data_IF_285417223193
#
_entry.id   IF_285417223193
#
_cell.length_a   1.000
_cell.length_b   1.000
_cell.length_c   1.000
_cell.angle_alpha   90.00
_cell.angle_beta   90.00
_cell.angle_gamma   90.00
#
_symmetry.space_group_name_H-M   'P 1'
#
loop_
_entity.id
_entity.type
_entity.pdbx_description
1 polymer ?
#
# COMPACT_ATOMS: atom_id res chain seq x y z
N UNK A 1 2.23 66.42 -24.82
CA UNK A 1 2.22 65.00 -23.39
C UNK A 1 1.45 64.68 -23.83
N UNK A 2 1.60 63.01 -24.56
CA UNK A 2 0.37 61.97 -24.45
C UNK A 2 0.46 61.08 -22.94
N UNK A 3 -0.65 61.05 -22.95
CA UNK A 3 -0.64 60.29 -21.49
C UNK A 3 -1.45 58.63 -22.07
N UNK A 4 -0.57 58.04 -22.29
CA UNK A 4 -0.57 56.56 -22.55
C UNK A 4 -1.94 56.16 -21.68
N UNK A 5 -3.20 55.41 -21.82
CA UNK A 5 -4.22 54.61 -21.19
C UNK A 5 -3.53 53.13 -21.01
N UNK A 6 -2.94 52.91 -20.00
CA UNK A 6 -2.67 51.36 -19.15
C UNK A 6 -3.91 51.09 -18.91
N UNK A 7 -4.58 49.85 -19.79
CA UNK A 7 -5.35 48.92 -19.47
C UNK A 7 -5.40 47.82 -18.42
N UNK A 8 -5.61 47.93 -17.50
CA UNK A 8 -5.39 47.39 -16.48
C UNK A 8 -6.44 45.84 -16.33
N UNK A 9 -5.83 44.71 -17.71
CA UNK A 9 -6.76 43.38 -17.24
C UNK A 9 -6.46 43.07 -15.72
N UNK A 10 -7.70 43.09 -15.15
CA UNK A 10 -8.03 42.29 -14.01
C UNK A 10 -8.23 40.91 -14.50
N UNK A 11 -7.30 39.93 -14.19
CA UNK A 11 -7.77 38.38 -14.30
C UNK A 11 -8.22 37.97 -12.76
N UNK A 12 -8.54 38.17 -12.04
CA UNK A 12 -9.32 37.17 -11.05
C UNK A 12 -9.17 35.95 -11.53
N UNK A 13 -8.11 35.23 -10.51
CA UNK A 13 -7.77 34.06 -10.33
C UNK A 13 -8.00 33.31 -8.90
N UNK A 14 -8.93 32.43 -8.36
CA UNK A 14 -9.44 31.96 -6.80
C UNK A 14 -8.28 32.20 -5.91
N UNK A 15 -8.77 33.04 -5.09
CA UNK A 15 -8.13 32.83 -3.74
C UNK A 15 -8.26 30.73 -3.07
N UNK A 16 -6.89 30.32 -3.67
CA UNK A 16 -7.33 28.85 -2.75
C UNK A 16 -7.04 28.87 -2.08
N UNK A 17 -7.71 28.36 -0.35
CA UNK A 17 -7.38 27.95 0.42
C UNK A 17 -6.19 27.09 0.67
N UNK A 18 -4.89 27.14 1.17
CA UNK A 18 -4.02 26.66 1.73
C UNK A 18 -4.03 25.61 2.91
N UNK A 19 -4.71 24.44 2.27
CA UNK A 19 -4.93 23.92 3.57
C UNK A 19 -3.58 23.03 3.47
N UNK A 20 -2.76 23.05 4.66
CA UNK A 20 -1.44 22.50 4.61
C UNK A 20 -2.03 21.08 5.07
N UNK A 21 -1.79 20.22 3.46
CA UNK A 21 -1.60 18.45 3.58
C UNK A 21 -0.29 18.71 4.26
N UNK A 22 0.06 18.35 5.12
CA UNK A 22 0.82 17.49 5.90
C UNK A 22 0.89 16.05 5.08
N UNK A 23 1.81 15.68 4.33
CA UNK A 23 2.18 14.84 3.73
C UNK A 23 2.00 13.56 4.58
N UNK A 24 1.44 12.77 4.98
CA UNK A 24 1.17 11.94 5.87
C UNK A 24 1.31 10.87 4.61
N UNK A 25 2.86 10.13 4.95
CA UNK A 25 2.76 9.05 4.29
C UNK A 25 1.59 7.67 4.64
N UNK A 26 0.41 8.09 4.35
CA UNK A 26 -0.41 6.88 4.42
C UNK A 26 0.59 5.71 3.95
N UNK A 27 0.82 4.66 4.67
CA UNK A 27 1.47 3.55 4.51
C UNK A 27 0.23 2.79 3.56
N UNK A 28 0.68 2.52 2.50
CA UNK A 28 -0.33 1.75 1.14
C UNK A 28 -1.46 1.10 1.93
N UNK A 29 -2.42 1.59 2.10
CA UNK A 29 -3.39 0.85 2.43
C UNK A 29 -3.55 -0.40 1.26
N UNK A 30 -3.99 -1.71 1.26
CA UNK A 30 -3.83 -2.34 0.39
C UNK A 30 -5.01 -2.05 -0.24
N UNK A 31 -5.02 -2.31 -1.73
CA UNK A 31 -6.11 -2.62 -2.22
C UNK A 31 -6.64 -3.51 -2.13
N UNK A 32 -7.70 -3.71 -1.26
CA UNK A 32 -8.26 -5.85 -1.32
C UNK A 32 -9.06 -6.13 -2.13
N UNK A 33 -9.76 -6.90 -2.31
CA UNK A 33 -11.17 -7.48 -2.70
C UNK A 33 -12.20 -7.10 -1.99
N UNK A 34 -13.39 -6.32 -2.10
CA UNK A 34 -14.35 -6.42 -1.45
C UNK A 34 -15.24 -7.80 -1.10
N UNK A 35 -14.85 -8.51 -2.05
CA UNK A 35 -15.82 -9.75 -2.07
C UNK A 35 -15.13 -11.00 -1.60
N UNK A 36 -15.61 -12.14 -1.57
CA UNK A 36 -15.29 -13.15 -1.30
C UNK A 36 -13.96 -13.93 -2.07
N UNK A 37 -12.94 -14.33 -1.34
CA UNK A 37 -12.14 -15.11 -1.76
C UNK A 37 -11.78 -16.35 -1.33
N UNK A 38 -11.14 -17.57 -2.26
CA UNK A 38 -11.07 -19.08 -1.63
C UNK A 38 -9.87 -19.15 -1.02
N UNK A 39 -9.98 -19.15 0.28
CA UNK A 39 -8.72 -19.75 1.11
C UNK A 39 -8.73 -21.02 1.18
N UNK A 40 -7.23 -21.96 0.94
CA UNK A 40 -7.16 -23.52 1.40
C UNK A 40 -5.83 -23.18 2.21
N UNK A 41 -5.46 -23.73 3.23
CA UNK A 41 -4.17 -24.26 4.05
C UNK A 41 -3.88 -25.52 4.40
N UNK A 42 -2.51 -25.44 3.99
CA UNK A 42 -1.72 -26.58 4.13
C UNK A 42 -0.36 -26.50 5.57
N UNK A 43 0.12 -27.30 6.40
CA UNK A 43 1.43 -27.17 6.98
C UNK A 43 2.85 -26.80 6.52
N UNK A 44 3.18 -25.69 7.02
CA UNK A 44 4.21 -25.41 6.72
C UNK A 44 5.70 -25.43 7.10
N UNK A 45 6.97 -25.26 6.53
CA UNK A 45 7.75 -25.51 7.76
C UNK A 45 8.71 -23.63 8.42
N UNK A 46 8.27 -22.96 7.41
CA UNK A 46 8.71 -21.40 7.59
C UNK A 46 7.62 -20.78 8.36
N UNK A 47 6.47 -21.03 7.57
CA UNK A 47 4.87 -20.41 8.81
C UNK A 47 4.15 -21.72 9.28
N UNK A 48 3.67 -20.64 9.92
CA UNK A 48 2.57 -21.73 10.76
C UNK A 48 1.53 -22.75 9.44
N UNK A 49 1.37 -22.28 8.22
CA UNK A 49 0.41 -22.72 7.18
C UNK A 49 1.22 -22.02 5.61
N UNK A 50 1.25 -22.73 5.09
CA UNK A 50 1.02 -22.05 3.40
C UNK A 50 -0.17 -21.71 3.45
N UNK A 51 -0.98 -21.03 3.39
CA UNK A 51 -1.83 -20.01 2.61
C UNK A 51 -1.97 -20.01 0.47
N UNK A 52 -3.17 -20.93 0.35
CA UNK A 52 -3.08 -20.41 -1.38
C UNK A 52 -4.66 -19.78 -1.31
N UNK A 53 -4.31 -18.69 -1.57
CA UNK A 53 -5.80 -18.04 -2.19
C UNK A 53 -5.98 -18.25 -3.70
N UNK A 54 -7.50 -18.23 -4.14
CA UNK A 54 -7.62 -18.32 -5.46
C UNK A 54 -8.77 -17.52 -5.74
N UNK A 55 -9.73 -17.36 -6.79
CA UNK A 55 -10.60 -16.46 -7.25
C UNK A 55 -11.08 -15.23 -7.01
N UNK A 56 -9.19 -14.91 -6.36
CA UNK A 56 -9.07 -13.24 -6.38
C UNK A 56 -9.48 -12.73 -7.63
N UNK A 57 -10.13 -11.37 -7.52
CA UNK A 57 -10.16 -10.99 -8.89
C UNK A 57 -8.77 -10.07 -9.08
N UNK A 58 -8.67 -9.34 -10.50
CA UNK A 58 -7.55 -9.04 -10.88
C UNK A 58 -7.46 -7.43 -10.35
N UNK A 59 -6.65 -6.53 -10.24
CA UNK A 59 -6.65 -5.45 -10.16
C UNK A 59 -6.84 -4.66 -8.58
N UNK A 60 -6.02 -6.11 -7.92
CA UNK A 60 -6.02 -5.95 -6.07
C UNK A 60 -4.42 -5.79 -6.14
N UNK A 61 -3.57 -5.83 -4.81
CA UNK A 61 -2.32 -6.03 -4.37
C UNK A 61 -2.42 -7.45 -3.55
N UNK A 62 -3.09 -8.03 -3.64
CA UNK A 62 -3.54 -9.53 -2.94
C UNK A 62 -4.11 -10.25 -4.84
N UNK A 63 -3.36 -11.27 -4.92
CA UNK A 63 -3.74 -12.37 -6.33
C UNK A 63 -3.46 -13.44 -5.95
N UNK A 64 -4.00 -14.66 -6.77
CA UNK A 64 -4.15 -16.16 -6.39
C UNK A 64 -2.63 -16.53 -6.43
N UNK A 65 -2.65 -17.29 -5.76
CA UNK A 65 -1.01 -17.82 -5.15
C UNK A 65 -0.82 -18.85 -3.85
N UNK A 66 0.17 -18.35 -3.53
CA UNK A 66 0.53 -18.93 -2.17
C UNK A 66 1.52 -17.76 -1.10
N UNK A 67 1.24 -18.13 0.10
CA UNK A 67 1.32 -16.69 1.18
C UNK A 67 1.79 -17.66 2.17
N UNK A 68 2.91 -17.09 3.24
CA UNK A 68 2.86 -17.60 4.82
C UNK A 68 2.15 -17.36 5.08
N UNK A 69 1.46 -18.13 6.55
CA UNK A 69 0.35 -17.84 6.68
C UNK A 69 0.74 -18.25 8.40
N UNK A 70 -0.32 -17.44 9.49
CA UNK A 70 -0.26 -17.75 11.02
C UNK A 70 -1.83 -17.71 10.89
N UNK A 71 -1.91 -18.56 12.52
CA UNK A 71 -3.10 -18.47 13.23
C UNK A 71 -3.43 -17.54 14.07
N UNK A 72 -4.59 -16.91 14.22
CA UNK A 72 -4.75 -15.40 15.04
C UNK A 72 -5.70 -16.24 15.83
N UNK A 73 -6.57 -17.16 16.07
CA UNK A 73 -7.59 -17.72 17.03
C UNK A 73 -6.89 -18.84 17.59
N UNK A 74 -6.62 -19.10 18.79
CA UNK A 74 -6.81 -20.63 19.70
C UNK A 74 -7.48 -21.20 19.91
N UNK A 75 -9.04 -21.27 19.81
CA UNK A 75 -10.31 -21.51 20.31
C UNK A 75 -10.79 -22.44 18.92
N UNK A 76 -10.60 -22.14 18.05
CA UNK A 76 -10.94 -23.13 16.38
C UNK A 76 -9.76 -23.62 15.69
N UNK A 77 -10.24 -24.83 15.26
CA UNK A 77 -9.29 -25.00 14.04
C UNK A 77 -9.62 -24.83 12.65
N UNK A 78 -8.89 -24.57 11.88
CA UNK A 78 -9.16 -24.39 10.45
C UNK A 78 -8.80 -25.53 10.03
N UNK A 79 -9.86 -26.33 8.73
CA UNK A 79 -9.02 -27.35 8.53
C UNK A 79 -8.44 -27.50 7.25
N UNK A 80 -7.56 -28.11 7.06
CA UNK A 80 -6.45 -28.55 5.75
C UNK A 80 -6.98 -28.97 4.66
N UNK A 81 -6.63 -28.09 3.78
CA UNK A 81 -6.69 -28.95 2.38
C UNK A 81 -8.07 -28.53 1.64
N UNK A 82 -9.44 -27.65 2.71
CA UNK A 82 -10.47 -27.66 2.11
C UNK A 82 -10.74 -25.90 1.70
N UNK A 83 -11.57 -25.97 0.68
CA UNK A 83 -11.90 -24.25 0.81
C UNK A 83 -12.73 -23.57 1.39
N UNK A 84 -12.27 -22.51 1.86
CA UNK A 84 -12.98 -21.69 3.04
C UNK A 84 -13.03 -20.67 2.23
N UNK A 85 -14.33 -20.39 2.38
CA UNK A 85 -14.30 -18.57 1.90
C UNK A 85 -14.06 -17.62 3.00
N UNK A 86 -13.30 -16.62 2.74
CA UNK A 86 -13.12 -15.38 3.59
C UNK A 86 -13.11 -14.03 2.87
N UNK A 87 -13.43 -13.32 3.52
CA UNK A 87 -13.00 -12.15 3.25
C UNK A 87 -11.68 -11.12 3.99
N UNK A 88 -11.00 -10.57 2.79
CA UNK A 88 -9.87 -10.02 3.80
C UNK A 88 -10.01 -8.77 3.89
N UNK A 89 -9.34 -8.35 5.05
CA UNK A 89 -8.84 -7.19 5.97
C UNK A 89 -7.70 -7.25 6.05
N UNK A 90 -6.95 -5.58 5.66
CA UNK A 90 -5.48 -5.02 6.25
C UNK A 90 -5.60 -4.82 8.13
N UNK A 91 -4.42 -5.38 8.25
CA UNK A 91 -3.97 -4.99 9.56
C UNK A 91 -4.08 -3.76 10.44
N UNK A 92 -4.06 -2.91 9.17
CA UNK A 92 -4.17 -1.38 9.36
C UNK A 92 -5.78 -1.15 9.94
N UNK A 93 -6.47 -1.40 8.65
CA UNK A 93 -7.91 -1.24 8.30
C UNK A 93 -8.77 -2.51 9.49
N UNK A 94 -8.45 -3.66 10.29
CA UNK A 94 -9.21 -4.27 11.15
C UNK A 94 -10.45 -4.64 11.18
N UNK A 95 -11.23 -4.96 10.98
CA UNK A 95 -12.97 -5.20 11.08
C UNK A 95 -12.98 -4.91 12.42
N UNK A 96 -14.30 -4.63 13.23
CA UNK A 96 -14.34 -3.61 14.07
C UNK A 96 -14.37 -4.98 15.11
N UNK A 97 -14.62 -6.42 14.97
CA UNK A 97 -14.33 -7.57 16.12
C UNK A 97 -13.05 -7.57 16.33
N UNK A 98 -11.35 -7.39 15.63
CA UNK A 98 -10.60 -6.92 15.36
C UNK A 98 -9.44 -5.75 15.82
N UNK A 99 -10.24 -4.80 15.83
CA UNK A 99 -9.93 -3.68 15.95
C UNK A 99 -9.23 -3.05 17.58
N UNK A 100 -9.36 -3.54 18.84
CA UNK A 100 -8.81 -3.61 19.37
C UNK A 100 -7.27 -4.45 19.82
N UNK A 101 -6.83 -4.90 18.69
CA UNK A 101 -6.04 -6.42 18.82
C UNK A 101 -4.34 -5.23 18.34
N UNK A 102 -3.39 -5.85 18.69
CA UNK A 102 -2.00 -5.49 18.73
C UNK A 102 -1.41 -6.01 16.90
N UNK A 103 -2.20 -4.93 16.25
CA UNK A 103 -1.75 -5.22 15.22
C UNK A 103 -0.57 -4.75 14.48
N UNK A 104 -0.26 -3.55 15.28
CA UNK A 104 0.72 -2.97 15.19
C UNK A 104 2.14 -3.92 15.46
N UNK A 105 2.10 -4.96 16.69
CA UNK A 105 2.91 -5.45 17.48
C UNK A 105 2.92 -6.89 16.51
N UNK A 106 2.31 -7.19 15.64
CA UNK A 106 2.18 -8.52 14.97
C UNK A 106 2.66 -7.99 13.23
N UNK A 107 2.78 -6.36 13.33
CA UNK A 107 3.43 -6.47 11.74
C UNK A 107 4.80 -6.34 12.44
N UNK A 108 5.35 -6.00 13.12
CA UNK A 108 6.80 -5.68 13.70
C UNK A 108 7.11 -7.33 13.84
N UNK A 109 6.80 -8.30 14.03
CA UNK A 109 7.20 -9.26 14.65
C UNK A 109 7.53 -9.94 13.04
N UNK A 110 6.77 -10.14 12.47
CA UNK A 110 6.52 -10.49 11.10
C UNK A 110 7.45 -9.63 9.83
N UNK A 111 8.52 -8.40 10.12
CA UNK A 111 8.77 -7.70 9.72
C UNK A 111 10.57 -8.24 10.58
N UNK A 112 10.32 -8.77 11.81
CA UNK A 112 11.92 -8.77 12.44
C UNK A 112 12.10 -10.52 12.63
N UNK A 113 10.97 -11.48 11.95
CA UNK A 113 11.63 -12.98 12.60
C UNK A 113 12.49 -13.54 11.96
N UNK A 114 13.11 -12.85 10.81
CA UNK A 114 14.41 -13.64 10.17
C UNK A 114 15.23 -14.23 11.37
N UNK A 115 15.46 -15.91 11.29
CA UNK A 115 16.04 -16.67 11.84
C UNK A 115 15.48 -17.42 13.13
N UNK A 116 14.24 -17.20 13.32
CA UNK A 116 13.51 -17.57 14.57
C UNK A 116 12.54 -18.57 14.26
N UNK A 117 12.62 -19.52 15.31
CA UNK A 117 11.96 -20.97 15.32
C UNK A 117 10.29 -20.75 15.03
N UNK A 118 9.57 -21.50 14.35
CA UNK A 118 8.41 -21.06 13.85
C UNK A 118 7.13 -21.02 14.80
N UNK A 119 7.50 -21.97 15.91
CA UNK A 119 6.34 -21.78 16.90
C UNK A 119 6.37 -20.88 18.10
N UNK A 120 7.76 -20.16 18.10
CA UNK A 120 7.91 -19.20 18.58
C UNK A 120 7.55 -17.90 18.27
N UNK A 121 7.26 -17.56 16.86
CA UNK A 121 6.45 -16.65 16.77
C UNK A 121 5.15 -17.11 16.14
N UNK A 122 4.61 -17.96 16.37
CA UNK A 122 2.80 -18.12 16.30
C UNK A 122 2.67 -17.68 17.88
N UNK A 123 3.45 -18.61 18.86
CA UNK A 123 2.91 -17.74 20.42
C UNK A 123 3.52 -16.82 20.64
N UNK A 124 4.09 -15.32 19.72
CA UNK A 124 4.08 -14.13 19.99
C UNK A 124 3.03 -13.54 19.22
N UNK A 125 2.62 -14.27 17.91
CA UNK A 125 1.22 -13.62 17.74
C UNK A 125 0.14 -13.72 17.93
N UNK A 126 -0.04 -14.78 18.94
CA UNK A 126 -1.06 -14.52 19.96
C UNK A 126 -1.00 -14.40 21.29
N UNK A 127 0.06 -13.80 21.55
CA UNK A 127 -0.15 -12.87 22.62
C UNK A 127 -0.30 -11.67 22.37
N UNK A 128 -0.14 -10.75 21.31
CA UNK A 128 -0.59 -9.90 20.68
C UNK A 128 -1.79 -9.87 20.28
N UNK A 129 -2.50 -11.01 20.02
CA UNK A 129 -4.05 -10.95 19.11
C UNK A 129 -5.18 -11.79 20.54
N UNK A 130 -5.51 -11.38 20.96
CA UNK A 130 -6.45 -11.83 22.74
C UNK A 130 -7.95 -11.47 22.25
N UNK A 131 -8.23 -12.46 21.56
CA UNK A 131 -9.34 -12.69 20.71
C UNK A 131 -10.45 -13.05 22.33
N UNK A 132 -10.90 -12.16 22.41
CA UNK A 132 -12.33 -12.51 23.80
C UNK A 132 -11.83 -12.68 25.38
N UNK A 133 -10.33 -12.28 25.23
CA UNK A 133 -9.45 -11.65 26.76
C UNK A 133 -8.65 -13.21 26.08
N UNK A 134 -8.82 -14.51 25.88
CA UNK A 134 -8.02 -15.72 26.01
C UNK A 134 -6.68 -15.26 25.20
N UNK A 135 -5.95 -14.30 25.99
CA UNK A 135 -4.60 -13.82 25.66
C UNK A 135 -4.11 -14.57 26.46
N UNK A 136 -3.61 -15.68 26.92
CA UNK A 136 -2.67 -16.12 27.84
C UNK A 136 -1.90 -17.52 27.18
N UNK A 137 -0.86 -18.18 27.00
CA UNK A 137 -0.24 -19.01 27.10
C UNK A 137 -0.64 -19.92 27.90
N UNK A 138 -1.27 -20.97 27.18
CA UNK A 138 -1.39 -22.47 28.30
C UNK A 138 -0.14 -23.22 28.99
N UNK A 139 0.44 -22.14 29.23
CA UNK A 139 1.88 -22.21 29.92
C UNK A 139 3.02 -20.93 30.30
N UNK A 140 4.33 -21.40 30.90
CA UNK A 140 5.22 -20.73 30.45
C UNK A 140 5.40 -20.16 29.27
N UNK A 141 6.00 -19.17 28.40
CA UNK A 141 6.09 -18.92 27.05
C UNK A 141 7.40 -19.78 27.29
N UNK A 142 8.09 -20.04 25.56
CA UNK A 142 9.25 -20.87 25.96
C UNK A 142 10.43 -20.02 25.58
N UNK A 143 11.36 -19.76 25.95
CA UNK A 143 12.30 -18.52 26.17
C UNK A 143 12.34 -18.10 24.72
N UNK A 144 12.62 -18.19 23.87
CA UNK A 144 12.32 -17.63 22.01
C UNK A 144 11.24 -16.71 22.14
N UNK A 145 9.88 -17.10 22.35
CA UNK A 145 8.25 -16.70 22.24
C UNK A 145 8.43 -15.61 23.10
N UNK A 146 9.14 -15.70 24.12
CA UNK A 146 9.33 -14.55 25.21
C UNK A 146 10.31 -13.70 24.77
N UNK A 147 11.23 -13.45 24.51
CA UNK A 147 11.99 -12.73 23.56
C UNK A 147 11.76 -11.88 22.41
N UNK A 148 10.76 -12.60 22.04
CA UNK A 148 10.35 -12.23 20.40
C UNK A 148 8.66 -11.42 21.06
N UNK A 149 8.05 -11.34 21.90
CA UNK A 149 7.38 -10.62 22.78
C UNK A 149 8.19 -9.17 23.72
N UNK A 150 8.62 -9.52 24.04
CA UNK A 150 10.21 -8.46 25.12
C UNK A 150 10.58 -7.39 24.20
N UNK A 151 11.03 -7.99 22.35
CA UNK A 151 11.18 -7.09 21.53
C UNK A 151 10.72 -6.18 21.23
N UNK A 152 9.33 -6.93 20.59
CA UNK A 152 8.19 -6.31 20.59
C UNK A 152 7.67 -5.09 20.96
N UNK A 153 7.26 -5.30 22.02
CA UNK A 153 6.61 -4.68 23.58
C UNK A 153 8.07 -3.35 23.77
N UNK A 154 8.86 -3.98 23.41
CA UNK A 154 9.70 -2.23 22.84
C UNK A 154 10.55 -1.45 21.73
N UNK A 155 9.86 -2.11 20.87
CA UNK A 155 10.07 -1.00 20.01
C UNK A 155 8.82 -1.28 18.37
N UNK A 156 8.04 -2.05 19.02
CA UNK A 156 6.60 -2.56 17.54
C UNK A 156 5.66 -1.39 18.32
N UNK A 157 5.73 -0.68 18.98
CA UNK A 157 4.37 0.58 19.48
C UNK A 157 4.25 1.09 18.28
N UNK A 158 3.18 1.04 17.27
CA UNK A 158 2.72 2.17 16.25
C UNK A 158 3.47 1.70 15.48
N UNK A 159 4.11 0.70 15.18
CA UNK A 159 4.95 -0.22 13.59
C UNK A 159 3.58 0.01 12.66
N UNK A 160 3.72 0.35 11.66
CA UNK A 160 3.23 0.48 10.24
C UNK A 160 4.11 0.22 8.94
N UNK A 161 3.88 -0.69 8.55
CA UNK A 161 4.98 -1.68 7.41
C UNK A 161 5.22 -0.05 6.48
N UNK A 162 6.34 0.11 5.97
CA UNK A 162 6.71 0.51 4.80
C UNK A 162 6.72 -0.37 3.50
N UNK A 163 7.25 0.44 2.22
CA UNK A 163 7.56 -0.24 1.42
C UNK A 163 8.73 -2.13 1.14
N UNK A 164 8.65 -2.66 0.84
CA UNK A 164 9.19 -4.13 0.83
C UNK A 164 8.86 -4.49 2.13
N UNK A 165 8.57 -4.32 3.21
CA UNK A 165 8.24 -4.68 4.66
C UNK A 165 6.86 -5.52 4.58
N UNK A 166 6.69 -6.36 5.32
CA UNK A 166 5.31 -7.47 5.44
C UNK A 166 4.03 -6.86 6.27
N UNK A 167 3.10 -6.70 5.41
CA UNK A 167 1.95 -6.12 6.10
C UNK A 167 1.05 -7.73 6.17
N UNK A 168 0.72 -7.78 7.49
CA UNK A 168 -0.67 -8.66 7.71
C UNK A 168 -1.46 -8.42 7.19
N UNK A 169 -2.77 -9.92 6.07
CA UNK A 169 -3.68 -9.76 5.94
C UNK A 169 -4.62 -10.58 6.67
N UNK A 170 -5.63 -10.08 7.43
CA UNK A 170 -6.45 -11.10 8.26
C UNK A 170 -7.93 -12.16 6.90
N UNK A 171 -7.84 -12.80 7.46
CA UNK A 171 -8.29 -14.19 6.30
C UNK A 171 -9.56 -14.31 7.32
N UNK A 172 -10.81 -13.52 7.24
CA UNK A 172 -11.57 -13.36 8.14
C UNK A 172 -12.82 -14.75 7.22
N UNK A 173 -12.99 -15.86 8.05
CA UNK A 173 -14.00 -16.83 7.45
C UNK A 173 -15.32 -16.74 7.74
N UNK A 174 -16.38 -16.97 6.60
CA UNK A 174 -17.92 -16.51 6.89
C UNK A 174 -18.16 -17.31 7.48
N UNK A 175 -17.67 -18.29 8.35
CA UNK A 175 -18.31 -20.05 9.49
C UNK A 175 -17.18 -19.65 10.54
N UNK A 176 -17.66 -20.67 11.31
CA UNK A 176 -16.69 -20.50 12.83
C UNK A 176 -15.75 -21.65 12.66
N UNK A 177 -15.02 -20.79 11.78
CA UNK A 177 -13.61 -21.59 11.10
C UNK A 177 -12.21 -20.58 12.16
N UNK A 178 -11.40 -20.79 12.48
CA UNK A 178 -9.98 -20.08 12.62
C UNK A 178 -9.77 -19.02 11.92
N UNK A 179 -9.25 -17.95 12.51
CA UNK A 179 -9.00 -16.45 12.22
C UNK A 179 -7.41 -16.98 11.37
N UNK A 180 -7.21 -16.61 9.93
CA UNK A 180 -5.76 -16.83 10.37
C UNK A 180 -5.36 -15.67 9.37
N UNK A 181 -4.20 -15.01 9.11
CA UNK A 181 -3.76 -14.02 8.76
C UNK A 181 -2.27 -14.66 7.21
N UNK A 182 -2.03 -13.88 6.47
CA UNK A 182 -0.86 -14.06 5.53
C UNK A 182 -0.06 -13.00 5.59
N UNK A 183 1.06 -13.10 5.30
CA UNK A 183 1.94 -11.84 4.89
C UNK A 183 2.26 -11.89 3.29
N UNK A 184 1.78 -10.58 2.94
CA UNK A 184 1.61 -9.83 1.40
C UNK A 184 3.73 -8.83 1.80
N UNK A 185 4.21 -8.74 1.33
CA UNK A 185 5.14 -7.59 0.75
C UNK A 185 4.24 -6.72 0.36
N UNK A 186 4.43 -5.43 1.29
CA UNK A 186 3.79 -4.11 0.71
C UNK A 186 5.08 -3.55 -0.57
N UNK A 187 3.96 -3.59 -1.72
CA UNK A 187 5.21 -3.32 -3.00
C UNK A 187 5.79 -2.19 -2.65
N UNK A 188 7.21 -1.87 -3.18
CA UNK A 188 7.93 -1.44 -3.35
C UNK A 188 7.54 0.63 -4.49
N UNK A 189 7.03 1.02 -3.94
CA UNK A 189 6.22 2.17 -4.82
C UNK A 189 7.51 3.01 -5.57
N UNK A 190 7.69 3.20 -6.77
CA UNK A 190 8.67 3.58 -7.31
C UNK A 190 8.65 5.28 -7.25
N UNK A 191 10.20 6.09 -6.31
CA UNK A 191 9.92 7.54 -6.45
C UNK A 191 8.87 8.46 -7.65
N UNK A 192 8.15 9.42 -7.23
CA UNK A 192 7.56 9.57 -8.48
C UNK A 192 8.37 10.88 -9.53
N UNK A 193 8.03 10.37 -10.27
CA UNK A 193 8.82 11.52 -11.48
C UNK A 193 9.10 12.91 -11.78
N UNK A 194 9.74 13.63 -12.01
CA UNK A 194 9.61 15.08 -11.76
C UNK A 194 8.68 15.42 -12.30
N UNK A 195 7.99 17.13 -12.56
CA UNK A 195 7.52 17.65 -13.67
C UNK A 195 8.48 18.05 -14.99
N UNK A 196 9.38 18.24 -14.52
CA UNK A 196 10.39 17.39 -16.05
C UNK A 196 10.16 16.45 -17.19
N UNK A 197 10.26 15.06 -16.03
CA UNK A 197 10.40 13.72 -17.00
C UNK A 197 8.66 14.18 -17.61
N UNK A 198 7.67 13.97 -16.87
CA UNK A 198 6.21 14.51 -17.77
C UNK A 198 6.25 15.17 -18.53
N UNK A 199 7.07 16.67 -18.51
CA UNK A 199 6.60 17.88 -19.57
C UNK A 199 7.22 17.44 -20.95
N UNK A 200 8.80 16.03 -20.85
CA UNK A 200 9.51 16.04 -21.81
C UNK A 200 8.50 14.75 -22.72
N UNK A 201 7.87 13.73 -21.80
CA UNK A 201 7.49 12.94 -22.34
C UNK A 201 6.12 13.15 -23.24
N UNK A 202 5.38 13.51 -22.35
CA UNK A 202 3.82 14.76 -23.77
C UNK A 202 4.11 15.21 -24.40
N UNK A 203 5.12 16.37 -24.18
CA UNK A 203 5.95 16.81 -25.49
C UNK A 203 6.08 15.41 -26.53
N UNK A 204 6.72 14.95 -26.44
CA UNK A 204 6.97 13.69 -27.71
C UNK A 204 5.86 12.91 -27.62
N UNK A 205 4.99 12.93 -27.33
CA UNK A 205 3.42 12.40 -27.23
C UNK A 205 2.64 13.05 -28.41
N UNK A 206 3.10 14.44 -28.18
CA UNK A 206 2.07 15.88 -28.83
C UNK A 206 3.47 15.91 -30.36
N UNK A 207 4.24 14.87 -30.65
CA UNK A 207 5.35 14.98 -31.89
C UNK A 207 6.08 16.19 -31.73
N UNK A 208 6.68 16.80 -30.68
CA UNK A 208 7.69 17.32 -30.50
C UNK A 208 8.83 16.20 -30.92
N UNK A 209 10.04 17.10 -31.51
CA UNK A 209 11.49 16.55 -31.15
C UNK A 209 11.81 15.67 -29.90
N UNK A 210 12.57 14.68 -30.10
CA UNK A 210 12.39 13.97 -28.66
C UNK A 210 12.44 12.20 -28.79
N UNK A 211 12.66 11.47 -27.89
CA UNK A 211 12.49 10.20 -27.36
C UNK A 211 12.27 10.24 -25.63
N UNK A 212 10.94 9.13 -25.97
CA UNK A 212 10.48 8.76 -24.62
C UNK A 212 11.20 8.41 -23.75
N UNK A 213 11.43 9.03 -22.71
CA UNK A 213 12.21 8.67 -21.78
C UNK A 213 11.93 7.39 -20.52
N UNK A 214 12.64 6.96 -20.37
CA UNK A 214 12.71 5.51 -19.21
C UNK A 214 12.00 6.20 -17.74
N UNK A 215 11.48 5.35 -17.24
CA UNK A 215 10.74 6.07 -15.51
C UNK A 215 12.33 5.81 -14.44
N UNK A 216 12.43 4.85 -14.64
CA UNK A 216 13.28 3.80 -13.61
C UNK A 216 14.17 2.98 -14.66
N UNK A 217 15.82 2.77 -13.49
CA UNK A 217 16.76 1.64 -14.40
C UNK A 217 16.03 0.29 -14.14
N UNK A 218 15.88 0.04 -16.12
CA UNK A 218 15.47 -1.89 -15.57
C UNK A 218 13.83 -1.55 -16.54
N UNK A 219 12.82 -0.21 -16.27
CA UNK A 219 11.27 0.01 -16.92
C UNK A 219 11.53 -0.01 -18.06
N UNK A 220 10.46 -0.48 -18.87
CA UNK A 220 10.16 -0.22 -20.87
C UNK A 220 10.31 1.44 -20.23
N UNK A 221 10.37 2.15 -21.57
CA UNK A 221 10.07 3.34 -22.56
C UNK A 221 8.71 3.82 -21.97
N UNK A 222 8.28 4.91 -21.48
CA UNK A 222 6.80 5.13 -21.74
C UNK A 222 6.50 5.53 -23.38
N UNK A 223 5.48 4.73 -23.57
CA UNK A 223 5.26 5.08 -25.10
C UNK A 223 3.77 6.29 -25.30
N UNK A 224 3.48 6.31 -26.41
CA UNK A 224 2.09 7.67 -26.67
C UNK A 224 0.82 6.71 -25.97
N UNK A 225 0.80 5.27 -26.28
CA UNK A 225 -0.58 4.57 -25.55
C UNK A 225 -0.57 4.49 -24.12
N UNK A 226 0.20 4.43 -23.74
CA UNK A 226 0.86 4.57 -22.26
C UNK A 226 0.29 6.19 -21.55
N UNK A 227 1.11 6.80 -22.22
CA UNK A 227 0.62 8.93 -21.81
C UNK A 227 -0.57 9.00 -22.09
N UNK A 228 -0.98 8.94 -22.99
CA UNK A 228 -2.74 8.94 -23.31
C UNK A 228 -3.69 7.98 -22.17
N UNK A 229 -3.02 7.24 -21.69
CA UNK A 229 -4.16 6.37 -20.67
C UNK A 229 -3.56 6.58 -19.66
N UNK A 230 -3.04 7.18 -18.72
CA UNK A 230 -2.82 8.06 -17.82
C UNK A 230 -3.21 9.70 -18.12
N UNK A 231 -3.30 10.29 -19.11
CA UNK A 231 -4.27 11.70 -19.71
C UNK A 231 -5.94 11.23 -19.00
N UNK A 232 -6.37 10.34 -19.89
CA UNK A 232 -7.42 10.13 -19.97
C UNK A 232 -7.97 9.59 -18.32
N UNK A 233 -7.15 8.78 -17.92
CA UNK A 233 -7.54 8.55 -16.54
C UNK A 233 -7.83 9.45 -15.47
N UNK A 234 -6.87 10.62 -15.46
CA UNK A 234 -6.97 11.81 -14.83
C UNK A 234 -7.88 12.82 -15.34
N UNK A 235 -8.08 12.66 -16.45
CA UNK A 235 -9.20 13.55 -17.13
C UNK A 235 -9.19 14.45 -17.83
N UNK A 236 -7.73 15.10 -18.63
CA UNK A 236 -7.18 15.47 -19.27
C UNK A 236 -6.65 15.55 -20.57
N UNK A 237 -6.84 16.27 -21.41
CA UNK A 237 -5.87 15.92 -22.67
C UNK A 237 -4.57 16.45 -22.30
N UNK A 238 -3.57 15.54 -23.06
CA UNK A 238 -1.82 15.53 -23.20
C UNK A 238 -2.04 17.52 -23.77
N UNK A 239 -2.50 17.99 -24.00
CA UNK A 239 -2.43 19.83 -24.21
C UNK A 239 -2.69 20.19 -22.58
N UNK A 240 -3.77 19.54 -22.34
CA UNK A 240 -3.91 20.50 -20.91
C UNK A 240 -2.67 20.15 -20.13
N UNK A 241 -2.69 19.06 -19.83
CA UNK A 241 -1.39 18.32 -19.25
C UNK A 241 -0.04 18.87 -19.39
N UNK A 242 0.40 19.34 -20.56
CA UNK A 242 1.34 20.05 -20.98
C UNK A 242 1.18 21.53 -20.27
N UNK A 243 -0.01 22.31 -20.69
CA UNK A 243 0.17 23.66 -20.11
C UNK A 243 0.50 23.97 -18.89
N UNK A 244 -0.27 23.03 -18.22
CA UNK A 244 0.21 22.55 -16.53
C UNK A 244 1.15 22.41 -16.42
N UNK A 245 2.31 21.97 -17.10
CA UNK A 245 3.46 20.94 -17.01
C UNK A 245 4.52 22.46 -17.46
N UNK A 246 4.43 23.55 -17.77
CA UNK A 246 4.89 24.18 -18.81
C UNK A 246 4.44 25.66 -18.38
N UNK A 247 3.69 25.83 -17.17
CA UNK A 247 2.97 26.67 -16.07
C UNK A 247 4.31 27.99 -15.98
N UNK A 248 4.05 29.34 -16.02
CA UNK A 248 4.82 30.57 -15.49
C UNK A 248 4.26 31.59 -14.94
N UNK A 249 4.92 32.14 -13.78
CA UNK A 249 4.50 32.48 -12.59
C UNK A 249 4.15 32.66 -11.28
N UNK A 250 3.79 33.55 -10.48
CA UNK A 250 3.44 32.97 -9.30
C UNK A 250 2.64 31.49 -9.43
N UNK A 251 2.83 31.12 -7.94
CA UNK A 251 2.29 29.60 -7.81
C UNK A 251 3.01 28.35 -9.14
N UNK A 252 3.25 28.62 -10.13
CA UNK A 252 3.71 27.62 -11.32
C UNK A 252 4.61 26.59 -11.00
N UNK A 253 4.97 26.47 -10.24
CA UNK A 253 5.60 25.69 -9.23
C UNK A 253 4.42 24.57 -8.29
N UNK A 254 3.56 25.30 -7.80
CA UNK A 254 2.54 24.12 -7.49
C UNK A 254 1.59 23.87 -8.32
N UNK A 255 1.19 24.11 -9.20
CA UNK A 255 0.93 23.60 -10.50
C UNK A 255 1.34 22.44 -11.47
N UNK A 256 2.60 23.12 -11.60
CA UNK A 256 3.10 22.15 -12.08
C UNK A 256 3.24 20.57 -11.01
N UNK A 257 4.18 20.72 -10.16
CA UNK A 257 3.76 20.19 -9.27
C UNK A 257 2.52 18.80 -8.84
N UNK A 258 1.42 19.51 -8.78
CA UNK A 258 0.59 18.99 -8.77
C UNK A 258 0.03 18.26 -9.75
N UNK A 259 0.30 18.66 -11.26
CA UNK A 259 0.12 18.04 -12.42
C UNK A 259 1.33 16.23 -12.72
N UNK A 260 2.64 16.34 -11.96
CA UNK A 260 3.34 15.77 -11.50
C UNK A 260 2.78 14.49 -11.30
N UNK A 261 2.34 15.14 -10.11
CA UNK A 261 1.62 13.99 -8.66
C UNK A 261 0.82 13.68 -9.45
N UNK A 262 -0.65 13.97 -10.27
CA UNK A 262 -1.20 13.57 -11.15
C UNK A 262 -1.33 12.43 -11.90
N UNK A 263 -0.15 12.32 -12.77
CA UNK A 263 0.67 11.54 -13.32
C UNK A 263 1.41 10.37 -12.70
N UNK A 264 1.73 10.29 -11.54
CA UNK A 264 2.77 9.65 -10.93
C UNK A 264 1.44 8.84 -10.11
N UNK A 265 0.48 9.32 -9.59
CA UNK A 265 -0.64 8.64 -9.08
C UNK A 265 -1.25 7.75 -10.77
N UNK A 266 -1.49 8.41 -11.26
CA UNK A 266 -1.92 7.45 -12.20
C UNK A 266 -0.78 6.15 -13.17
N UNK A 267 0.00 6.55 -12.50
CA UNK A 267 1.25 4.99 -13.45
C UNK A 267 2.01 4.53 -12.30
N UNK A 268 1.37 4.79 -10.67
CA UNK A 268 1.56 4.32 -9.79
C UNK A 268 2.77 3.94 -8.91
N UNK A 269 3.13 5.44 -8.92
CA UNK A 269 4.47 6.45 -8.58
C UNK A 269 3.80 6.83 -7.18
N UNK A 270 4.74 7.10 -6.57
CA UNK A 270 4.63 7.86 -5.40
C UNK A 270 4.64 9.66 -5.78
N UNK A 271 4.21 10.33 -5.00
CA UNK A 271 4.35 11.99 -4.90
C UNK A 271 6.09 12.19 -5.11
N UNK A 272 6.09 13.22 -6.32
CA UNK A 272 7.62 13.87 -6.25
C UNK A 272 7.96 14.28 -5.34
N UNK A 273 9.15 14.16 -4.60
CA UNK A 273 10.08 15.14 -3.79
C UNK A 273 11.24 15.25 -4.42
N UNK A 274 11.66 16.64 -4.02
CA UNK A 274 13.04 17.12 -4.36
C UNK A 274 14.20 16.55 -3.86
#
# INVERSE_FOLDING_TARGET
>A
MRRKTVTLTALMIGMMLTIGISSVNAAPFPNLPPGLVTLQVADDTNSYFISTLSAVPAGYDVADGSYPGWCVDMRTDIPREEDILVTLYSSLTPPLDLASERWDMVNYILNNKEGLEMMDIQRAIWYFVKMDGVGWWNGSPGAGAQAIVDDAEANGDGFIPGEGEILAIICMPETETQITIIEIEIPDIPCGLSPGFWKHNIRVALNFPGRYSVPHDGEPRIDYDIISGYADSIGVTLEQALEALTAKGPGSDIIRLEMANAFNAAAGYEPYSD
#
